data_IF_216648807245
#
_entry.id   IF_216648807245
#
_cell.length_a   1.000
_cell.length_b   1.000
_cell.length_c   1.000
_cell.angle_alpha   90.00
_cell.angle_beta   90.00
_cell.angle_gamma   90.00
#
_symmetry.space_group_name_H-M   'P 1'
#
loop_
_entity.id
_entity.type
_entity.pdbx_description
1 polymer ?
#
# COMPACT_ATOMS: atom_id res chain seq x y z
N UNK A 1 26.97 0.21 20.39
CA UNK A 1 26.01 1.70 21.04
C UNK A 1 26.40 2.66 20.88
N UNK A 2 28.08 3.10 21.61
CA UNK A 2 28.37 4.35 21.61
C UNK A 2 29.09 5.10 20.06
N UNK A 3 29.02 3.84 19.26
CA UNK A 3 29.96 3.90 17.53
C UNK A 3 28.77 5.14 16.67
N UNK A 4 27.33 5.30 16.96
CA UNK A 4 26.53 5.83 15.81
C UNK A 4 26.58 6.98 16.25
N UNK A 5 26.76 7.49 17.30
CA UNK A 5 26.97 9.07 17.83
C UNK A 5 27.80 9.46 17.15
N UNK A 6 28.96 9.38 16.98
CA UNK A 6 30.19 10.04 16.71
C UNK A 6 30.25 10.12 15.20
N UNK A 7 29.52 9.17 14.13
CA UNK A 7 29.62 9.74 12.98
C UNK A 7 28.00 10.81 12.08
N UNK A 8 27.70 10.78 12.99
CA UNK A 8 26.42 11.37 12.66
C UNK A 8 26.78 12.65 13.06
N UNK A 9 27.85 13.63 13.85
CA UNK A 9 28.37 14.63 13.98
C UNK A 9 29.26 15.15 13.45
N UNK A 10 30.22 13.87 12.93
CA UNK A 10 31.40 14.16 11.50
C UNK A 10 30.81 14.75 10.14
N UNK A 11 29.66 14.23 9.80
CA UNK A 11 29.02 14.25 8.80
C UNK A 11 28.26 15.53 7.90
N UNK A 12 27.85 16.18 9.28
CA UNK A 12 27.45 17.80 9.43
C UNK A 12 27.89 18.72 8.85
N UNK A 13 29.80 18.63 8.54
CA UNK A 13 30.27 20.06 8.28
C UNK A 13 31.32 19.88 7.15
N UNK A 14 30.71 18.80 5.87
CA UNK A 14 31.38 18.79 4.32
C UNK A 14 30.94 18.81 3.63
N UNK A 15 29.18 19.31 2.66
CA UNK A 15 28.72 19.09 1.51
C UNK A 15 28.37 20.13 1.15
N UNK A 16 28.70 21.78 0.89
CA UNK A 16 28.31 22.64 0.75
C UNK A 16 28.82 22.21 -1.26
N UNK A 17 27.68 22.70 -1.85
CA UNK A 17 28.08 22.85 -3.59
C UNK A 17 27.77 21.23 -4.23
N UNK A 18 26.84 20.91 -5.08
CA UNK A 18 26.51 21.29 -6.34
C UNK A 18 25.49 20.00 -7.14
N UNK A 19 24.29 20.07 -7.19
CA UNK A 19 23.62 19.43 -8.37
C UNK A 19 22.50 20.63 -8.63
N UNK A 20 22.82 20.35 -9.86
CA UNK A 20 21.82 21.48 -11.41
C UNK A 20 21.11 20.18 -12.23
N UNK A 21 19.66 20.85 -12.08
CA UNK A 21 18.49 19.99 -12.83
C UNK A 21 18.47 20.00 -13.93
N UNK A 22 17.80 18.66 -14.55
CA UNK A 22 16.49 19.01 -15.58
C UNK A 22 15.91 17.77 -15.74
N UNK A 23 14.56 18.88 -15.73
CA UNK A 23 13.37 18.14 -15.85
C UNK A 23 12.78 18.09 -17.28
N UNK A 24 12.05 16.71 -17.59
CA UNK A 24 11.28 17.18 -18.68
C UNK A 24 10.42 16.12 -19.10
N UNK A 25 8.89 16.89 -18.68
CA UNK A 25 7.96 16.14 -19.10
C UNK A 25 7.18 16.05 -20.65
N UNK A 26 6.55 14.66 -20.78
CA UNK A 26 5.49 14.69 -21.56
C UNK A 26 4.22 13.93 -21.87
N UNK A 27 3.40 14.76 -21.14
CA UNK A 27 1.88 13.95 -21.63
C UNK A 27 1.44 13.19 -22.76
N UNK A 28 0.99 11.98 -23.12
CA UNK A 28 -0.59 12.29 -23.14
C UNK A 28 -1.13 10.85 -24.08
N UNK A 29 -2.24 10.48 -23.59
CA UNK A 29 -3.04 9.90 -24.05
C UNK A 29 -3.73 8.95 -24.43
N UNK A 30 -5.58 8.44 -24.68
CA UNK A 30 -5.75 7.74 -24.27
C UNK A 30 -6.13 6.82 -25.38
N UNK A 31 -6.18 5.24 -25.53
CA UNK A 31 -6.94 4.46 -26.46
C UNK A 31 -7.05 3.10 -26.20
N UNK A 32 -7.75 2.62 -25.92
CA UNK A 32 -7.82 1.01 -25.43
C UNK A 32 -7.79 0.22 -27.18
N UNK A 33 -7.08 0.29 -27.82
CA UNK A 33 -7.14 -0.85 -28.64
C UNK A 33 -6.27 -2.15 -28.62
N UNK A 34 -7.34 -3.40 -28.98
CA UNK A 34 -6.63 -4.62 -28.88
C UNK A 34 -5.72 -4.94 -29.91
N UNK A 35 -4.51 -4.72 -30.27
CA UNK A 35 -3.86 -4.93 -31.44
C UNK A 35 -3.11 -6.10 -31.22
N UNK A 36 -3.72 -7.45 -31.93
CA UNK A 36 -3.10 -8.40 -32.16
C UNK A 36 -2.00 -8.70 -32.60
N UNK A 37 -1.09 -9.27 -32.41
CA UNK A 37 0.29 -9.69 -33.53
C UNK A 37 0.13 -11.08 -33.37
N UNK A 38 -0.84 -11.10 -34.72
CA UNK A 38 -0.79 -12.09 -35.43
C UNK A 38 0.37 -12.79 -35.74
N UNK A 39 1.16 -13.67 -35.64
CA UNK A 39 2.25 -14.63 -35.84
C UNK A 39 1.80 -15.33 -37.10
N UNK A 40 2.22 -15.29 -38.80
CA UNK A 40 1.87 -15.18 -40.11
C UNK A 40 1.37 -17.05 -39.82
N UNK A 41 0.35 -17.35 -40.38
CA UNK A 41 -0.44 -18.45 -40.69
C UNK A 41 0.22 -19.52 -41.61
N UNK A 42 1.48 -20.32 -41.42
CA UNK A 42 2.00 -21.04 -42.05
C UNK A 42 0.93 -22.49 -41.99
N UNK A 43 0.19 -22.92 -42.84
CA UNK A 43 -1.06 -23.83 -42.63
C UNK A 43 -0.88 -25.28 -41.66
N UNK A 44 -1.31 -25.29 -40.99
CA UNK A 44 -1.90 -26.37 -39.68
C UNK A 44 -0.81 -27.37 -39.21
N UNK A 45 0.22 -27.24 -39.72
CA UNK A 45 1.61 -28.38 -39.67
C UNK A 45 1.97 -28.24 -38.19
N UNK A 46 1.98 -27.69 -37.20
CA UNK A 46 1.94 -27.42 -36.13
C UNK A 46 1.45 -27.33 -34.66
N UNK A 47 1.64 -27.71 -33.51
CA UNK A 47 0.74 -27.26 -32.65
C UNK A 47 0.53 -25.96 -32.19
N UNK A 48 -0.16 -25.16 -32.37
CA UNK A 48 -0.82 -23.77 -31.60
C UNK A 48 -1.52 -23.78 -30.60
N UNK A 49 -1.36 -22.32 -30.00
CA UNK A 49 -2.11 -21.84 -28.49
C UNK A 49 -3.20 -20.67 -29.22
N UNK A 50 -4.51 -20.28 -28.60
CA UNK A 50 -4.55 -19.44 -28.46
C UNK A 50 -5.61 -19.50 -27.10
N UNK A 51 -5.27 -17.99 -26.59
CA UNK A 51 -6.06 -17.60 -25.70
C UNK A 51 -7.00 -16.88 -25.45
N UNK A 52 -8.09 -17.00 -25.23
CA UNK A 52 -9.59 -16.01 -25.40
C UNK A 52 -9.74 -15.37 -23.65
N UNK A 53 -9.85 -13.99 -23.70
CA UNK A 53 -10.50 -13.75 -22.50
C UNK A 53 -12.10 -13.86 -22.44
N UNK A 54 -12.18 -14.79 -21.72
CA UNK A 54 -14.10 -14.70 -21.20
C UNK A 54 -14.54 -13.53 -20.10
N UNK A 55 -15.87 -12.99 -20.44
CA UNK A 55 -16.32 -12.44 -18.92
C UNK A 55 -17.32 -13.46 -18.50
N UNK A 56 -17.14 -13.82 -17.46
CA UNK A 56 -18.35 -14.96 -16.92
C UNK A 56 -19.04 -13.77 -15.35
N UNK A 57 -20.43 -14.03 -15.52
CA UNK A 57 -21.29 -13.54 -14.59
C UNK A 57 -21.21 -14.85 -13.32
N UNK A 58 -20.21 -14.22 -12.30
CA UNK A 58 -20.47 -15.20 -10.61
C UNK A 58 -21.32 -14.33 -9.92
N UNK A 59 -21.70 -15.15 -8.86
CA UNK A 59 -22.42 -14.46 -7.43
C UNK A 59 -21.76 -13.37 -6.86
N UNK A 60 -20.35 -12.90 -7.24
CA UNK A 60 -19.73 -11.74 -6.64
C UNK A 60 -19.51 -10.69 -7.57
N UNK A 61 -19.84 -11.03 -8.95
CA UNK A 61 -19.83 -10.13 -10.01
C UNK A 61 -19.45 -10.76 -11.52
N UNK A 62 -18.78 -10.09 -11.89
CA UNK A 62 -17.99 -9.95 -13.04
C UNK A 62 -16.65 -10.80 -12.54
N UNK A 63 -16.52 -12.27 -13.11
CA UNK A 63 -14.80 -12.39 -13.49
C UNK A 63 -14.52 -12.25 -15.12
N UNK A 64 -13.42 -12.05 -15.50
CA UNK A 64 -12.41 -12.63 -16.69
C UNK A 64 -11.55 -14.10 -15.84
N UNK A 65 -11.87 -14.77 -17.30
CA UNK A 65 -11.07 -15.46 -17.37
C UNK A 65 -10.47 -16.40 -18.75
N UNK A 66 -9.39 -16.19 -18.46
CA UNK A 66 -8.22 -16.72 -19.84
C UNK A 66 -8.79 -18.17 -20.09
N UNK A 67 -9.54 -18.36 -21.21
CA UNK A 67 -9.59 -19.87 -21.89
C UNK A 67 -8.67 -19.86 -22.79
N UNK A 68 -7.67 -21.03 -22.51
CA UNK A 68 -6.60 -21.52 -23.24
C UNK A 68 -6.71 -22.91 -23.89
N UNK A 69 -6.52 -22.93 -24.88
CA UNK A 69 -6.73 -23.63 -26.03
C UNK A 69 -5.65 -24.11 -27.13
N UNK A 70 -5.67 -25.50 -27.61
CA UNK A 70 -4.23 -25.69 -28.47
C UNK A 70 -5.75 -26.82 -29.67
N UNK A 71 -4.69 -26.48 -30.75
CA UNK A 71 -5.13 -26.88 -32.16
C UNK A 71 -3.70 -27.28 -32.37
N UNK A 72 -3.85 -28.46 -33.68
CA UNK A 72 -2.79 -28.80 -34.68
C UNK A 72 -2.58 -30.07 -34.34
N UNK A 73 -0.93 -30.53 -34.96
CA UNK A 73 -0.86 -31.12 -35.39
C UNK A 73 0.33 -32.15 -34.09
N UNK A 74 0.58 -33.00 -33.63
CA UNK A 74 1.60 -33.67 -32.05
C UNK A 74 1.84 -34.87 -33.22
N UNK A 75 3.23 -34.82 -32.66
CA UNK A 75 4.36 -35.70 -33.21
C UNK A 75 5.00 -36.23 -32.02
N UNK A 76 3.88 -37.69 -31.55
CA UNK A 76 4.21 -38.64 -30.22
C UNK A 76 5.78 -39.51 -30.52
N UNK A 77 6.10 -40.53 -29.63
CA UNK A 77 7.24 -41.41 -29.68
C UNK A 77 6.40 -42.68 -30.36
N UNK A 78 5.42 -42.61 -30.13
CA UNK A 78 4.64 -44.04 -30.44
C UNK A 78 3.37 -43.77 -30.44
N UNK A 79 2.58 -45.05 -31.25
CA UNK A 79 1.15 -44.42 -30.50
C UNK A 79 0.62 -45.57 -29.89
N UNK A 80 -0.46 -44.47 -29.19
CA UNK A 80 -0.74 -44.89 -27.44
C UNK A 80 -0.23 -44.04 -26.55
N UNK A 81 0.71 -43.01 -26.93
CA UNK A 81 1.60 -42.62 -26.05
C UNK A 81 0.77 -41.60 -24.92
N UNK A 82 1.28 -41.64 -23.90
CA UNK A 82 0.19 -40.80 -22.39
C UNK A 82 0.68 -39.49 -22.54
N UNK A 83 -0.10 -38.67 -22.20
CA UNK A 83 0.72 -37.26 -22.02
C UNK A 83 -0.17 -36.30 -21.47
N UNK A 84 0.45 -35.69 -20.57
CA UNK A 84 -0.01 -34.66 -19.57
C UNK A 84 0.05 -33.13 -20.43
N UNK A 85 -0.76 -32.39 -20.09
CA UNK A 85 -0.70 -30.86 -20.49
C UNK A 85 -0.26 -30.05 -19.39
N UNK A 86 0.70 -29.23 -19.73
CA UNK A 86 1.39 -28.14 -19.07
C UNK A 86 1.09 -26.89 -19.45
N UNK A 87 1.03 -25.92 -18.52
CA UNK A 87 0.63 -24.77 -19.00
C UNK A 87 1.55 -23.95 -17.64
N UNK A 88 2.38 -23.02 -18.67
CA UNK A 88 3.31 -22.09 -17.95
C UNK A 88 2.99 -20.45 -18.20
N UNK A 89 2.79 -19.47 -17.62
CA UNK A 89 2.18 -18.39 -18.14
C UNK A 89 3.61 -17.65 -16.92
N UNK A 90 4.43 -16.42 -18.17
CA UNK A 90 4.88 -15.18 -17.60
C UNK A 90 4.62 -14.16 -18.01
N UNK A 91 4.55 -12.89 -17.70
CA UNK A 91 4.87 -11.91 -18.32
C UNK A 91 6.30 -11.18 -18.77
N UNK A 92 5.92 -11.10 -20.24
CA UNK A 92 7.01 -10.28 -20.51
C UNK A 92 6.96 -9.41 -21.54
N UNK A 93 6.87 -7.98 -20.71
CA UNK A 93 6.20 -6.74 -20.86
C UNK A 93 7.35 -5.54 -21.07
N UNK A 94 8.79 -6.01 -20.32
CA UNK A 94 9.91 -5.39 -20.61
C UNK A 94 10.46 -6.33 -21.53
N UNK A 95 10.50 -7.25 -21.67
CA UNK A 95 11.23 -8.36 -22.84
C UNK A 95 11.14 -9.98 -22.22
N UNK A 96 11.13 -10.64 -23.25
CA UNK A 96 11.16 -11.88 -23.21
C UNK A 96 12.56 -12.39 -22.79
N UNK A 97 13.56 -11.91 -22.37
CA UNK A 97 14.90 -12.54 -21.79
C UNK A 97 15.05 -12.36 -20.35
N UNK A 98 14.07 -11.25 -19.96
CA UNK A 98 13.76 -11.00 -18.40
C UNK A 98 12.67 -11.15 -18.05
N UNK A 99 11.76 -12.42 -18.74
CA UNK A 99 10.09 -12.97 -17.99
C UNK A 99 10.56 -12.87 -16.92
N UNK A 100 9.29 -12.12 -16.15
CA UNK A 100 8.81 -12.07 -14.70
C UNK A 100 7.63 -13.69 -14.86
N UNK A 101 7.78 -14.02 -13.77
CA UNK A 101 6.94 -15.06 -12.98
C UNK A 101 5.20 -14.63 -13.27
N UNK A 102 4.52 -15.27 -13.05
CA UNK A 102 2.91 -14.59 -12.79
C UNK A 102 2.66 -15.47 -11.65
N UNK A 103 2.50 -14.90 -10.52
CA UNK A 103 2.24 -15.91 -9.35
C UNK A 103 0.87 -15.90 -9.45
N UNK A 104 0.48 -17.65 -8.33
CA UNK A 104 -0.90 -18.02 -7.98
C UNK A 104 -1.63 -17.74 -7.08
N UNK A 105 -2.46 -17.50 -6.39
CA UNK A 105 -3.09 -17.72 -5.24
C UNK A 105 -3.68 -19.01 -4.84
N UNK A 106 -4.26 -19.94 -5.85
CA UNK A 106 -4.96 -21.47 -5.74
C UNK A 106 -3.21 -22.30 -5.71
N UNK A 107 -3.24 -22.82 -4.42
CA UNK A 107 -2.17 -23.62 -3.93
C UNK A 107 -1.76 -24.95 -4.96
N UNK A 108 -3.05 -25.36 -6.07
CA UNK A 108 -2.82 -26.70 -6.58
C UNK A 108 -2.10 -26.16 -8.09
N UNK A 109 -2.36 -24.63 -8.41
CA UNK A 109 -1.85 -24.21 -9.70
C UNK A 109 -0.46 -23.36 -9.30
N UNK A 110 0.40 -23.84 -8.34
CA UNK A 110 1.94 -23.32 -8.02
C UNK A 110 2.68 -24.24 -8.50
N UNK A 111 3.94 -23.56 -8.32
CA UNK A 111 5.16 -24.91 -8.65
C UNK A 111 5.29 -25.38 -6.67
N UNK A 112 5.99 -26.41 -6.93
CA UNK A 112 6.36 -26.78 -5.53
C UNK A 112 7.00 -26.42 -4.74
N UNK A 113 7.82 -25.45 -5.04
CA UNK A 113 8.79 -24.48 -4.36
C UNK A 113 8.57 -22.98 -4.93
N UNK A 114 7.36 -22.89 -5.05
CA UNK A 114 7.14 -21.47 -5.74
C UNK A 114 5.94 -21.01 -6.12
N UNK A 115 5.53 -20.03 -5.74
CA UNK A 115 4.05 -19.50 -5.86
C UNK A 115 3.73 -18.94 -7.28
N UNK A 116 5.23 -18.94 -8.28
CA UNK A 116 4.74 -18.69 -9.66
C UNK A 116 3.45 -20.28 -10.26
N UNK A 117 2.63 -19.45 -11.26
CA UNK A 117 1.24 -20.00 -11.85
C UNK A 117 1.66 -21.30 -12.40
N UNK A 118 1.91 -22.46 -12.34
CA UNK A 118 1.91 -23.69 -12.87
C UNK A 118 0.56 -24.68 -13.02
N UNK A 119 -0.15 -25.66 -13.90
CA UNK A 119 -1.02 -26.23 -14.20
C UNK A 119 -0.04 -27.62 -14.99
N UNK A 120 -0.07 -28.63 -15.14
CA UNK A 120 -0.57 -30.28 -15.22
C UNK A 120 -1.34 -30.94 -14.91
N UNK A 121 -1.90 -31.30 -15.87
CA UNK A 121 -3.12 -32.08 -15.47
C UNK A 121 -2.80 -33.46 -16.89
N UNK A 122 -3.90 -34.79 -16.84
CA UNK A 122 -3.56 -36.04 -17.36
C UNK A 122 -3.93 -35.04 -19.01
N UNK A 123 -3.47 -34.95 -19.99
CA UNK A 123 -3.96 -34.51 -21.08
C UNK A 123 -5.03 -36.18 -22.00
N UNK A 124 -4.16 -36.94 -21.96
CA UNK A 124 -4.93 -38.06 -22.43
C UNK A 124 -3.99 -38.96 -22.95
N UNK A 125 -4.33 -40.46 -23.86
CA UNK A 125 -3.27 -40.95 -24.66
C UNK A 125 -3.49 -40.56 -26.32
N UNK A 126 -2.74 -40.29 -26.61
CA UNK A 126 -2.39 -40.07 -28.33
C UNK A 126 -2.50 -40.95 -28.95
N UNK A 127 -3.68 -41.89 -29.74
CA UNK A 127 -3.81 -42.84 -30.00
C UNK A 127 -3.11 -42.94 -31.77
N UNK A 128 -2.36 -42.40 -32.11
CA UNK A 128 -1.59 -42.76 -33.36
C UNK A 128 0.01 -41.53 -33.54
N UNK A 129 1.03 -41.96 -33.40
CA UNK A 129 2.27 -41.74 -33.85
C UNK A 129 1.91 -40.13 -33.97
N UNK A 130 1.34 -40.01 -35.18
CA UNK A 130 0.83 -38.69 -35.84
C UNK A 130 -0.62 -38.45 -35.44
N UNK A 131 -0.66 -37.18 -34.75
CA UNK A 131 -2.07 -37.19 -34.10
C UNK A 131 -2.49 -35.87 -34.55
N UNK A 132 -3.71 -35.23 -34.71
CA UNK A 132 -4.26 -34.04 -35.05
C UNK A 132 -5.67 -33.80 -34.64
N UNK A 133 -5.15 -32.46 -33.20
CA UNK A 133 -6.36 -32.07 -32.89
C UNK A 133 -7.20 -30.85 -33.85
N UNK A 134 -8.34 -31.29 -34.57
CA UNK A 134 -8.99 -30.69 -35.88
C UNK A 134 -9.49 -29.37 -34.99
N UNK A 135 -10.27 -29.54 -33.79
CA UNK A 135 -10.86 -28.28 -33.57
C UNK A 135 -9.73 -27.69 -32.14
N UNK A 136 -10.30 -26.97 -32.01
CA UNK A 136 -9.17 -25.68 -30.52
C UNK A 136 -10.09 -26.85 -29.39
N UNK A 137 -9.49 -27.24 -29.04
CA UNK A 137 -9.42 -27.87 -27.26
C UNK A 137 -9.20 -27.62 -26.40
N UNK A 138 -9.99 -27.50 -25.68
CA UNK A 138 -9.71 -26.40 -23.89
C UNK A 138 -8.71 -27.34 -23.24
N UNK A 139 -8.12 -26.47 -22.93
CA UNK A 139 -6.30 -27.13 -21.83
C UNK A 139 -6.73 -26.49 -20.56
N UNK A 140 -7.32 -25.41 -19.93
CA UNK A 140 -7.31 -24.20 -19.00
C UNK A 140 -8.32 -23.53 -18.94
N UNK A 141 -9.14 -23.10 -18.39
CA UNK A 141 -9.57 -21.71 -18.01
C UNK A 141 -9.42 -21.54 -16.76
N UNK A 142 -8.53 -19.99 -16.87
CA UNK A 142 -7.97 -19.61 -15.57
C UNK A 142 -8.59 -18.16 -14.79
N UNK A 143 -9.29 -18.32 -14.18
CA UNK A 143 -9.67 -16.70 -13.83
C UNK A 143 -8.70 -16.07 -13.43
N UNK A 144 -8.58 -14.83 -13.87
CA UNK A 144 -7.69 -13.93 -13.81
C UNK A 144 -7.63 -13.32 -11.94
N UNK A 145 -8.64 -13.37 -11.35
CA UNK A 145 -8.58 -13.10 -9.83
C UNK A 145 -8.00 -13.46 -9.22
N UNK A 146 -7.13 -15.15 -9.89
CA UNK A 146 -6.08 -16.08 -8.45
C UNK A 146 -4.87 -15.67 -9.59
N UNK A 147 -4.49 -14.46 -10.08
CA UNK A 147 -3.31 -14.42 -10.75
C UNK A 147 -2.75 -13.13 -9.69
N UNK A 148 -1.33 -12.84 -9.52
CA UNK A 148 -0.61 -11.55 -8.98
C UNK A 148 0.15 -11.69 -10.44
N UNK A 149 0.00 -10.68 -10.98
CA UNK A 149 0.81 -9.82 -12.25
C UNK A 149 2.46 -9.31 -11.08
N UNK A 150 3.28 -8.88 -12.25
CA UNK A 150 4.42 -8.11 -11.27
C UNK A 150 4.10 -6.78 -11.39
N UNK A 151 3.42 -5.87 -12.13
CA UNK A 151 3.29 -4.69 -11.48
C UNK A 151 1.39 -4.46 -12.47
N UNK A 152 1.23 -3.81 -12.26
CA UNK A 152 0.05 -2.86 -12.66
C UNK A 152 -0.04 -2.47 -13.95
N UNK A 153 -1.62 -2.28 -14.76
CA UNK A 153 -1.43 -1.57 -16.28
C UNK A 153 -1.02 -2.66 -17.40
N UNK A 154 -0.57 -2.02 -18.33
CA UNK A 154 -0.95 -3.03 -19.55
C UNK A 154 0.18 -3.89 -19.66
N UNK A 155 0.52 -5.46 -19.51
CA UNK A 155 1.12 -6.22 -19.76
C UNK A 155 0.80 -7.00 -20.69
N UNK A 156 1.89 -7.42 -21.33
CA UNK A 156 1.98 -8.57 -22.30
C UNK A 156 2.36 -9.92 -21.58
N UNK A 157 1.35 -10.69 -21.68
CA UNK A 157 1.43 -12.22 -21.14
C UNK A 157 2.17 -13.24 -21.77
N UNK A 158 3.16 -14.06 -22.14
CA UNK A 158 3.07 -15.00 -22.67
C UNK A 158 2.59 -16.31 -22.00
N UNK A 159 1.83 -17.00 -22.71
CA UNK A 159 1.21 -18.61 -22.16
C UNK A 159 1.87 -19.62 -23.09
N UNK A 160 2.32 -20.53 -22.17
CA UNK A 160 2.98 -21.53 -22.91
C UNK A 160 2.42 -22.99 -22.62
N UNK A 161 1.87 -23.64 -23.62
CA UNK A 161 1.55 -25.01 -23.46
C UNK A 161 2.21 -26.09 -23.94
N UNK A 162 2.73 -26.81 -22.82
CA UNK A 162 3.40 -27.91 -23.66
C UNK A 162 2.65 -29.46 -23.04
N UNK A 163 2.93 -29.95 -24.64
CA UNK A 163 2.59 -31.49 -23.79
C UNK A 163 3.45 -32.11 -23.68
N UNK A 164 3.40 -33.02 -22.71
CA UNK A 164 4.68 -33.87 -22.01
C UNK A 164 4.40 -34.96 -21.87
N UNK A 165 5.50 -36.44 -21.86
CA UNK A 165 5.30 -37.24 -22.12
C UNK A 165 5.28 -38.13 -20.64
N UNK A 166 4.07 -39.02 -20.05
CA UNK A 166 3.65 -39.09 -18.72
C UNK A 166 4.88 -39.76 -17.91
N UNK A 167 5.45 -40.76 -18.87
CA UNK A 167 6.48 -41.64 -18.42
C UNK A 167 7.68 -40.43 -18.08
N UNK A 168 8.25 -39.99 -19.47
CA UNK A 168 9.81 -39.52 -19.04
C UNK A 168 10.12 -37.85 -18.92
N UNK A 169 8.53 -37.06 -19.24
CA UNK A 169 8.83 -35.72 -18.99
C UNK A 169 9.04 -34.85 -19.94
N UNK A 170 9.37 -35.95 -20.80
CA UNK A 170 9.94 -35.22 -22.02
C UNK A 170 9.08 -34.11 -22.80
N UNK A 171 9.21 -32.99 -23.17
CA UNK A 171 8.21 -32.38 -24.15
C UNK A 171 7.81 -33.13 -25.68
N UNK A 172 7.08 -33.30 -26.18
CA UNK A 172 6.28 -34.19 -27.16
C UNK A 172 6.10 -33.00 -27.88
N UNK A 173 5.32 -31.91 -28.07
CA UNK A 173 4.94 -30.53 -28.54
C UNK A 173 4.50 -29.33 -27.79
N UNK A 174 5.14 -27.96 -28.22
CA UNK A 174 4.47 -26.96 -27.89
C UNK A 174 4.01 -25.97 -28.59
N UNK A 175 3.17 -24.74 -28.14
CA UNK A 175 2.80 -23.63 -28.55
C UNK A 175 2.93 -23.12 -27.44
N UNK A 176 3.44 -21.31 -27.81
CA UNK A 176 3.33 -20.13 -27.35
C UNK A 176 1.89 -19.49 -27.82
N UNK A 177 1.25 -18.68 -27.06
CA UNK A 177 0.45 -17.68 -27.83
C UNK A 177 0.87 -16.08 -26.46
N UNK A 178 1.12 -15.04 -26.82
CA UNK A 178 1.07 -13.67 -26.27
C UNK A 178 -0.27 -12.56 -26.12
N UNK A 179 -0.65 -12.62 -24.95
CA UNK A 179 -2.22 -11.06 -24.75
C UNK A 179 -1.85 -10.08 -24.22
N UNK A 180 -2.41 -9.51 -24.99
CA UNK A 180 -2.30 -8.15 -23.49
C UNK A 180 -3.22 -7.82 -22.59
N UNK A 181 -2.96 -7.88 -21.68
CA UNK A 181 -4.21 -7.92 -20.69
C UNK A 181 -3.39 -6.58 -19.75
N UNK A 182 -4.78 -5.72 -19.05
CA UNK A 182 -5.00 -4.67 -18.54
C UNK A 182 -4.79 -4.97 -16.48
N UNK A 183 -3.93 -5.24 -16.16
CA UNK A 183 -4.20 -5.15 -14.74
C UNK A 183 -4.65 -4.23 -14.26
N UNK A 184 -5.90 -3.94 -13.15
CA UNK A 184 -5.88 -2.81 -12.47
C UNK A 184 -5.15 -2.97 -11.29
N UNK A 185 -5.12 -3.37 -10.29
CA UNK A 185 -4.30 -3.94 -9.17
C UNK A 185 -2.97 -3.75 -9.26
N UNK A 186 -2.64 -2.92 -8.08
CA UNK A 186 -0.92 -3.22 -8.29
C UNK A 186 -0.06 -4.43 -8.60
N UNK A 187 1.05 -4.89 -8.97
CA UNK A 187 1.53 -6.38 -8.41
C UNK A 187 2.64 -6.21 -7.37
N UNK A 188 3.17 -7.47 -8.08
CA UNK A 188 3.70 -7.95 -6.29
C UNK A 188 5.14 -7.22 -6.28
N UNK A 189 5.53 -6.63 -7.48
CA UNK A 189 6.95 -5.75 -7.59
C UNK A 189 6.06 -4.30 -7.07
N UNK A 190 4.98 -3.63 -7.75
CA UNK A 190 4.41 -2.47 -6.81
C UNK A 190 4.47 -2.59 -5.81
N UNK A 191 3.83 -4.07 -4.94
CA UNK A 191 3.42 -3.66 -3.52
C UNK A 191 4.73 -3.30 -3.01
N UNK A 192 6.10 -4.15 -3.25
CA UNK A 192 7.46 -3.86 -2.55
C UNK A 192 7.89 -2.42 -2.41
N UNK A 193 7.58 -2.20 -3.72
CA UNK A 193 8.24 -0.40 -4.12
C UNK A 193 7.41 0.16 -3.49
N UNK A 194 6.13 0.31 -3.40
CA UNK A 194 5.24 1.26 -2.72
C UNK A 194 5.44 1.25 -1.22
N UNK A 195 5.75 -0.18 -0.62
CA UNK A 195 6.17 -0.22 0.68
C UNK A 195 7.33 0.49 1.02
N UNK A 196 8.15 0.63 0.39
CA UNK A 196 9.76 1.29 0.17
C UNK A 196 8.95 2.85 0.59
N UNK A 197 8.52 2.98 -0.43
CA UNK A 197 8.00 5.31 -0.28
C UNK A 197 7.14 4.99 0.53
N UNK A 198 6.36 4.45 0.64
CA UNK A 198 5.66 4.58 2.14
C UNK A 198 6.54 5.00 3.41
N UNK A 199 7.61 4.08 3.71
CA UNK A 199 8.22 4.06 4.85
C UNK A 199 9.09 5.53 4.54
N UNK A 200 9.59 5.91 3.35
CA UNK A 200 10.04 7.27 3.24
C UNK A 200 9.47 8.34 3.29
N UNK A 201 8.02 8.35 3.42
CA UNK A 201 7.37 9.37 2.86
C UNK A 201 6.72 9.54 4.53
N UNK A 202 6.65 8.45 5.58
CA UNK A 202 6.49 8.32 6.66
C UNK A 202 7.34 8.89 7.63
N UNK A 203 8.57 8.79 7.54
CA UNK A 203 10.10 9.36 7.79
C UNK A 203 9.56 10.71 7.28
N UNK A 204 9.30 11.31 6.65
CA UNK A 204 9.68 12.71 5.58
C UNK A 204 8.37 13.08 6.69
N UNK A 205 6.95 13.10 6.59
CA UNK A 205 6.04 13.21 7.34
C UNK A 205 6.62 13.44 8.76
N UNK A 206 6.33 12.62 9.18
CA UNK A 206 7.20 12.54 10.66
C UNK A 206 7.98 13.94 11.12
N UNK A 207 9.41 13.73 10.59
CA UNK A 207 10.64 15.13 10.29
C UNK A 207 9.24 16.34 10.22
N UNK A 208 8.73 16.21 9.52
CA UNK A 208 7.92 17.38 9.48
C UNK A 208 7.11 17.97 10.21
N UNK A 209 6.64 17.18 10.94
CA UNK A 209 5.84 17.49 12.22
C UNK A 209 6.67 18.05 13.39
N UNK A 210 7.91 17.80 13.33
CA UNK A 210 9.10 18.80 14.43
C UNK A 210 8.87 20.55 13.74
N UNK A 211 8.78 21.07 12.66
CA UNK A 211 9.90 22.10 12.01
C UNK A 211 11.46 22.46 12.32
N UNK A 212 11.70 23.26 11.91
CA UNK A 212 12.89 23.63 12.09
C UNK A 212 13.49 24.08 13.22
N UNK A 213 12.94 24.39 14.43
CA UNK A 213 12.86 24.43 15.55
C UNK A 213 13.71 23.73 16.60
N UNK A 214 12.73 22.25 16.53
CA UNK A 214 12.36 21.33 17.44
C UNK A 214 13.42 20.00 16.67
N UNK A 215 14.34 20.27 15.49
CA UNK A 215 14.61 19.01 14.76
C UNK A 215 15.64 17.94 16.16
N UNK A 216 16.31 18.93 16.77
CA UNK A 216 17.81 18.67 17.36
C UNK A 216 17.31 18.29 18.67
N UNK A 217 15.30 18.03 18.89
CA UNK A 217 14.74 17.53 19.80
C UNK A 217 15.56 16.22 20.24
N UNK A 218 15.81 15.58 21.26
CA UNK A 218 16.55 14.46 22.01
C UNK A 218 15.57 13.24 21.97
N UNK A 219 14.15 13.69 22.43
CA UNK A 219 12.94 12.51 22.43
C UNK A 219 12.84 12.66 21.34
N UNK A 220 12.85 13.61 19.96
CA UNK A 220 12.16 13.24 18.86
C UNK A 220 12.95 11.88 18.25
N UNK A 221 14.63 12.48 19.03
CA UNK A 221 15.12 11.43 17.82
C UNK A 221 14.81 10.02 18.45
N UNK A 222 14.46 9.40 19.49
CA UNK A 222 14.28 8.04 20.08
C UNK A 222 12.94 7.86 19.66
N UNK A 223 12.08 8.95 19.52
CA UNK A 223 10.14 8.47 18.81
C UNK A 223 10.90 7.10 17.45
N UNK A 224 11.87 8.06 16.57
CA UNK A 224 12.24 7.25 15.46
C UNK A 224 13.39 6.50 15.17
N UNK A 225 14.21 6.13 15.53
CA UNK A 225 14.74 5.06 16.30
C UNK A 225 14.19 4.30 17.02
N UNK A 226 13.22 4.12 17.97
CA UNK A 226 12.30 3.16 18.31
C UNK A 226 11.09 2.55 17.24
N UNK A 227 10.67 3.51 15.98
CA UNK A 227 10.17 2.99 15.09
C UNK A 227 10.90 2.41 13.87
N UNK A 228 11.73 2.93 13.40
CA UNK A 228 13.36 1.98 12.87
C UNK A 228 13.56 0.80 13.41
N UNK A 229 13.80 0.56 14.70
CA UNK A 229 14.07 -0.54 15.42
C UNK A 229 12.82 -1.56 15.27
N UNK A 230 11.45 -0.81 15.06
CA UNK A 230 10.54 -2.15 15.28
C UNK A 230 10.09 -2.38 13.62
N UNK A 231 11.24 -2.14 12.16
CA UNK A 231 10.91 -2.05 11.43
C UNK A 231 11.81 -3.20 10.68
N UNK A 232 12.76 -3.17 11.42
CA UNK A 232 13.50 -4.19 11.38
C UNK A 232 13.95 -5.41 12.19
N UNK A 233 13.13 -5.35 13.40
CA UNK A 233 13.04 -6.74 14.23
C UNK A 233 12.98 -8.26 13.95
N UNK A 234 11.78 -7.88 12.34
CA UNK A 234 11.32 -9.14 11.82
C UNK A 234 12.29 -9.37 10.58
N UNK A 235 13.39 -8.69 10.39
CA UNK A 235 14.43 -9.30 9.59
C UNK A 235 15.44 -10.18 10.26
N UNK A 236 15.39 -11.57 9.89
CA UNK A 236 16.55 -12.51 10.09
C UNK A 236 17.64 -12.43 9.37
N UNK A 237 17.56 -12.04 8.04
CA UNK A 237 18.97 -11.84 7.62
C UNK A 237 19.66 -10.48 7.94
N UNK A 238 20.76 -10.44 8.47
CA UNK A 238 21.70 -9.51 9.17
C UNK A 238 22.21 -8.73 7.76
N UNK A 239 22.33 -9.25 6.78
CA UNK A 239 22.70 -8.09 5.60
C UNK A 239 21.58 -6.89 5.12
N UNK A 240 20.27 -7.91 4.88
CA UNK A 240 19.12 -6.98 4.84
C UNK A 240 19.11 -5.93 5.62
N UNK A 241 19.17 -6.46 6.95
CA UNK A 241 18.62 -5.72 8.15
C UNK A 241 19.52 -4.45 8.06
N UNK A 242 20.91 -4.29 8.17
CA UNK A 242 21.84 -3.53 8.17
C UNK A 242 21.39 -2.12 6.89
N UNK A 243 21.04 -2.75 5.42
CA UNK A 243 20.84 -2.31 4.62
C UNK A 243 19.57 -1.26 4.35
N UNK A 244 18.29 -2.10 5.38
CA UNK A 244 17.08 -1.19 5.54
C UNK A 244 17.47 -0.57 6.13
N UNK A 245 18.29 -0.86 7.60
CA UNK A 245 18.40 0.66 9.16
C UNK A 245 19.40 1.67 8.20
N UNK A 246 20.25 1.01 7.20
CA UNK A 246 21.12 2.28 7.02
C UNK A 246 20.04 3.39 5.89
N UNK A 247 19.23 2.97 4.90
CA UNK A 247 18.58 3.23 4.25
C UNK A 247 17.17 4.35 5.15
N UNK A 248 17.08 3.87 6.07
CA UNK A 248 15.88 4.55 6.92
C UNK A 248 16.43 5.51 7.79
N UNK A 249 17.83 5.30 7.92
CA UNK A 249 18.82 6.15 9.00
C UNK A 249 19.18 7.65 8.02
N UNK A 250 19.47 7.27 6.84
CA UNK A 250 19.88 7.93 5.84
C UNK A 250 18.88 8.85 5.45
N UNK A 251 17.40 8.09 5.03
CA UNK A 251 16.63 9.03 4.80
C UNK A 251 15.81 9.99 5.86
N UNK A 252 16.31 9.61 7.05
CA UNK A 252 15.78 10.47 8.20
C UNK A 252 16.64 11.45 8.32
N UNK A 253 17.62 11.66 8.32
CA UNK A 253 19.00 12.59 8.16
C UNK A 253 18.76 13.43 7.30
N UNK A 254 18.51 13.35 5.82
CA UNK A 254 17.78 13.97 4.62
C UNK A 254 16.71 14.73 4.78
N UNK A 255 16.06 13.96 5.51
CA UNK A 255 14.41 14.47 5.94
C UNK A 255 15.08 15.95 7.25
N UNK A 256 15.82 15.27 7.94
CA UNK A 256 15.84 16.62 8.74
C UNK A 256 16.61 18.01 8.50
N UNK A 257 17.79 18.01 7.36
CA UNK A 257 18.19 18.73 6.72
C UNK A 257 17.62 19.73 5.91
N UNK A 258 16.56 18.57 5.19
CA UNK A 258 15.51 19.61 3.76
C UNK A 258 14.66 20.58 5.33
N UNK A 259 14.29 19.84 6.30
CA UNK A 259 13.63 20.73 7.46
C UNK A 259 14.49 21.93 8.25
N UNK A 260 15.87 21.69 8.38
CA UNK A 260 16.66 22.98 8.83
C UNK A 260 16.77 23.87 7.74
N UNK A 261 17.05 23.77 6.35
CA UNK A 261 17.41 24.45 5.60
C UNK A 261 16.09 25.87 4.94
N UNK A 262 15.47 25.15 6.07
CA UNK A 262 13.80 26.45 5.57
C UNK A 262 13.45 25.81 3.80
N UNK A 263 13.52 24.67 3.36
CA UNK A 263 13.02 24.42 1.88
C UNK A 263 11.53 23.72 2.14
N UNK A 264 11.80 23.71 3.79
CA UNK A 264 10.21 22.82 3.99
C UNK A 264 9.81 21.70 3.58
N UNK A 265 9.27 20.56 4.53
CA UNK A 265 8.87 19.31 3.75
C UNK A 265 6.82 19.95 3.04
N UNK A 266 7.12 19.30 2.22
CA UNK A 266 5.70 19.91 1.68
C UNK A 266 4.91 19.17 2.00
N UNK A 267 3.98 19.10 3.16
CA UNK A 267 3.08 18.19 4.13
C UNK A 267 2.38 17.32 3.21
N UNK A 268 1.79 18.30 2.52
CA UNK A 268 0.04 17.92 1.72
C UNK A 268 0.73 17.19 0.55
N UNK A 269 1.89 17.36 -0.13
CA UNK A 269 2.44 16.71 -1.27
C UNK A 269 2.65 15.20 -0.63
N UNK A 270 3.35 15.29 0.33
CA UNK A 270 3.87 13.98 1.25
C UNK A 270 2.52 13.11 1.24
N UNK A 271 1.51 13.33 2.38
CA UNK A 271 0.21 13.24 2.51
C UNK A 271 -0.68 12.58 1.04
N UNK A 272 -0.89 13.42 0.38
CA UNK A 272 -1.36 13.07 -0.98
C UNK A 272 -0.48 11.67 -1.60
N UNK A 273 0.71 11.49 -1.77
CA UNK A 273 1.56 10.40 -2.28
C UNK A 273 1.11 9.36 -1.74
N UNK A 274 1.51 9.33 -0.20
CA UNK A 274 1.60 8.60 0.78
C UNK A 274 0.09 7.75 0.64
N UNK A 275 -0.76 8.93 0.63
CA UNK A 275 -2.90 8.16 0.64
C UNK A 275 -2.33 7.37 -0.99
N UNK A 276 -1.97 7.68 -2.10
CA UNK A 276 -2.24 7.01 -3.40
C UNK A 276 -1.16 5.67 -3.02
N UNK A 277 -0.27 5.59 -2.77
CA UNK A 277 0.70 4.27 -2.48
C UNK A 277 0.42 3.08 -1.69
N UNK A 278 -0.28 3.49 -0.57
CA UNK A 278 0.09 2.67 1.00
C UNK A 278 -1.54 2.54 1.34
N UNK A 279 -1.58 1.52 2.16
CA UNK A 279 -3.03 0.60 2.65
C UNK A 279 -3.19 1.55 3.80
N UNK A 280 -4.69 1.66 4.18
CA UNK A 280 -5.52 2.62 5.44
C UNK A 280 -4.47 1.74 6.52
N UNK A 281 -4.37 0.81 6.64
CA UNK A 281 -3.13 0.50 7.81
C UNK A 281 -1.82 0.81 7.92
N UNK A 282 -0.97 1.09 6.85
CA UNK A 282 0.06 2.48 6.53
C UNK A 282 -0.32 3.65 7.18
N UNK A 283 -1.47 4.04 7.06
CA UNK A 283 -1.75 5.53 7.25
C UNK A 283 -1.57 6.18 8.14
N UNK A 284 -2.30 4.82 8.95
CA UNK A 284 -2.73 4.96 10.12
C UNK A 284 -1.31 4.91 11.08
N UNK A 285 -0.39 3.96 10.36
CA UNK A 285 0.94 4.04 11.24
C UNK A 285 1.92 5.29 10.66
N UNK A 286 1.71 6.18 9.83
CA UNK A 286 2.12 7.01 9.44
C UNK A 286 1.70 8.53 10.14
N UNK A 287 0.51 8.50 10.32
CA UNK A 287 -0.25 9.62 11.46
C UNK A 287 -0.01 9.41 12.57
N UNK A 288 0.68 8.39 12.82
CA UNK A 288 0.88 7.55 14.90
C UNK A 288 2.31 7.88 15.11
N UNK A 289 3.21 8.18 14.07
CA UNK A 289 4.45 8.15 13.75
C UNK A 289 4.67 10.02 13.74
N UNK A 290 3.55 10.45 13.15
CA UNK A 290 3.63 11.94 12.80
C UNK A 290 3.20 12.53 14.34
N UNK A 291 2.08 12.15 15.25
CA UNK A 291 1.35 12.65 16.07
C UNK A 291 2.83 12.29 17.64
N UNK A 292 3.26 11.14 17.19
CA UNK A 292 4.65 10.94 18.30
C UNK A 292 5.33 12.05 18.30
N UNK A 293 5.85 12.30 16.63
CA UNK A 293 7.10 13.48 16.87
C UNK A 293 6.52 14.72 17.44
N UNK A 294 5.11 15.11 16.96
CA UNK A 294 4.30 16.46 17.37
C UNK A 294 4.09 16.75 18.84
N UNK A 295 4.10 15.23 19.24
CA UNK A 295 3.93 15.02 20.73
C UNK A 295 5.22 15.89 21.52
N UNK A 296 6.77 15.43 21.28
CA UNK A 296 7.78 15.91 21.85
C UNK A 296 7.82 17.24 21.96
N UNK A 297 7.07 18.18 21.42
CA UNK A 297 7.24 19.60 21.31
C UNK A 297 5.40 20.22 21.64
N UNK A 298 4.52 19.29 21.80
CA UNK A 298 3.16 19.83 21.74
C UNK A 298 2.94 20.61 22.92
N UNK A 299 2.42 21.83 22.65
CA UNK A 299 1.93 22.64 23.87
C UNK A 299 0.26 23.37 23.34
N UNK A 300 -0.14 22.67 23.09
CA UNK A 300 -1.74 22.53 22.50
C UNK A 300 -1.85 23.92 21.21
N UNK A 301 -1.17 24.88 21.09
CA UNK A 301 -1.16 25.35 19.85
C UNK A 301 -2.23 25.38 18.54
N UNK A 302 -2.93 26.52 18.34
CA UNK A 302 -3.72 26.42 17.06
C UNK A 302 -2.57 25.44 15.53
N UNK A 303 -1.94 26.02 15.71
CA UNK A 303 -0.87 25.27 14.69
C UNK A 303 -0.36 23.65 14.57
N UNK A 304 -0.27 23.75 16.02
CA UNK A 304 0.13 22.10 15.95
C UNK A 304 -1.20 21.45 15.72
N UNK A 305 -2.53 21.56 16.10
CA UNK A 305 -3.82 20.98 16.15
C UNK A 305 -4.54 21.30 14.27
N UNK A 306 -3.85 22.01 13.73
CA UNK A 306 -4.28 22.46 12.28
C UNK A 306 -3.30 21.64 11.54
N UNK A 307 -2.09 21.50 11.81
CA UNK A 307 -1.29 20.42 11.70
C UNK A 307 -1.13 19.15 11.53
N UNK A 308 -1.82 18.57 12.41
CA UNK A 308 -2.39 17.13 13.03
C UNK A 308 -3.87 17.33 11.57
N UNK A 309 -4.91 17.77 12.01
CA UNK A 309 -5.62 18.12 11.17
C UNK A 309 -5.43 18.41 9.60
N UNK A 310 -4.75 18.85 8.69
CA UNK A 310 -4.10 18.82 7.44
C UNK A 310 -3.51 17.76 6.91
N UNK A 311 -2.95 16.91 8.21
CA UNK A 311 -1.75 15.50 7.80
C UNK A 311 -3.09 14.63 7.62
N UNK A 312 -3.80 14.09 8.90
CA UNK A 312 -5.24 13.18 8.45
C UNK A 312 -6.37 13.53 7.15
N UNK A 313 -6.46 15.25 6.83
CA UNK A 313 -7.35 15.26 5.62
C UNK A 313 -6.41 14.54 4.52
N UNK A 314 -5.03 15.16 4.60
CA UNK A 314 -4.28 14.29 3.29
C UNK A 314 -4.37 13.05 3.08
N UNK A 315 -3.82 12.64 4.34
CA UNK A 315 -3.76 10.77 4.40
C UNK A 315 -5.41 10.32 4.52
N UNK A 316 -6.53 10.91 4.22
CA UNK A 316 -7.69 10.60 3.83
C UNK A 316 -8.04 9.28 5.51
N UNK A 317 -7.75 10.38 6.66
CA UNK A 317 -8.27 9.35 7.48
C UNK A 317 -9.42 10.43 8.19
N UNK A 318 -10.47 9.66 8.76
CA UNK A 318 -11.64 10.09 9.31
C UNK A 318 -11.61 10.69 10.40
N UNK A 319 -12.01 11.35 10.73
CA UNK A 319 -12.22 13.02 12.05
C UNK A 319 -11.93 11.93 13.45
N UNK A 320 -12.95 10.94 13.49
CA UNK A 320 -13.07 9.83 14.60
C UNK A 320 -12.06 9.50 15.19
N UNK A 321 -11.53 9.29 14.34
CA UNK A 321 -10.22 8.02 13.80
C UNK A 321 -9.25 9.18 14.45
N UNK A 322 -8.70 9.84 13.69
CA UNK A 322 -7.74 11.07 14.36
C UNK A 322 -8.43 11.80 15.79
N UNK A 323 -9.27 11.91 15.94
CA UNK A 323 -9.18 12.40 17.39
C UNK A 323 -9.13 11.63 18.61
N UNK A 324 -9.30 9.90 17.94
CA UNK A 324 -8.84 8.53 18.94
C UNK A 324 -7.26 8.55 19.18
N UNK A 325 -6.34 9.10 18.05
CA UNK A 325 -5.04 9.31 17.81
C UNK A 325 -4.65 9.90 18.78
N UNK A 326 -5.11 11.24 18.46
CA UNK A 326 -5.08 12.61 19.34
C UNK A 326 -5.18 12.18 20.51
N UNK A 327 -6.54 12.07 21.08
CA UNK A 327 -6.72 11.27 22.69
C UNK A 327 -5.58 10.86 23.01
N UNK A 328 -5.35 9.58 22.50
CA UNK A 328 -3.86 8.38 22.89
C UNK A 328 -2.66 9.13 23.20
N UNK A 329 -1.77 10.14 21.78
CA UNK A 329 -1.21 10.20 21.86
C UNK A 329 -0.38 11.02 22.07
N UNK A 330 -0.89 12.25 22.11
CA UNK A 330 -0.82 13.69 22.22
C UNK A 330 -0.64 13.96 24.45
N UNK A 331 0.13 15.11 24.41
CA UNK A 331 0.34 15.10 26.27
C UNK A 331 -0.83 16.21 26.53
N UNK A 332 -2.17 15.86 26.08
CA UNK A 332 -2.97 17.12 26.41
C UNK A 332 -3.12 17.48 27.58
N UNK A 333 -3.20 17.05 28.57
CA UNK A 333 -2.87 17.54 30.38
C UNK A 333 -2.03 18.43 30.61
N UNK A 334 -1.03 18.20 30.02
CA UNK A 334 0.41 18.97 29.99
C UNK A 334 -0.08 20.54 29.13
N UNK A 335 -0.65 20.35 28.17
CA UNK A 335 -0.97 21.30 27.34
C UNK A 335 -1.09 22.90 27.79
N UNK A 336 -0.42 23.77 27.89
CA UNK A 336 -0.05 25.02 27.85
C UNK A 336 -1.71 25.60 27.09
N UNK A 337 -1.94 25.46 25.96
CA UNK A 337 -2.93 26.08 24.90
C UNK A 337 -4.11 24.62 25.17
N UNK A 338 -5.30 25.13 25.34
CA UNK A 338 -6.70 23.79 25.57
C UNK A 338 -7.73 24.11 24.71
N UNK A 339 -7.03 23.46 23.39
CA UNK A 339 -8.47 23.71 22.32
C UNK A 339 -9.48 22.74 22.86
N UNK A 340 -10.45 23.14 23.72
CA UNK A 340 -11.64 22.18 24.02
C UNK A 340 -12.65 21.76 22.56
N UNK A 341 -12.66 22.60 21.50
CA UNK A 341 -13.21 22.02 20.22
C UNK A 341 -12.53 21.39 19.72
N UNK A 342 -11.51 21.29 19.58
CA UNK A 342 -10.78 20.28 18.73
C UNK A 342 -10.38 18.90 19.43
N UNK A 343 -10.33 18.95 20.43
CA UNK A 343 -10.24 18.22 21.67
C UNK A 343 -11.35 17.08 21.42
N UNK A 344 -12.49 17.59 21.93
CA UNK A 344 -13.99 16.86 21.51
C UNK A 344 -14.39 16.87 20.41
N UNK A 345 -13.58 17.23 18.76
CA UNK A 345 -13.76 17.57 17.72
C UNK A 345 -15.28 18.05 17.45
N UNK A 346 -15.77 19.12 17.88
CA UNK A 346 -16.75 19.99 17.88
C UNK A 346 -15.96 20.94 16.64
N UNK A 347 -17.12 21.12 15.39
CA UNK A 347 -16.80 21.60 14.34
C UNK A 347 -17.61 22.97 14.42
N UNK A 348 -17.15 24.29 13.69
CA UNK A 348 -18.10 25.54 13.29
C UNK A 348 -19.73 24.89 12.94
N UNK A 349 -19.30 24.08 11.74
CA UNK A 349 -20.78 23.94 11.40
C UNK A 349 -21.26 22.73 11.89
N UNK A 350 -21.48 22.44 12.86
CA UNK A 350 -22.71 21.24 13.87
C UNK A 350 -23.31 22.09 14.07
N UNK A 351 -24.86 21.46 14.30
CA UNK A 351 -26.00 22.32 14.60
C UNK A 351 -25.81 22.00 16.10
N UNK A 352 -26.25 22.59 16.98
CA UNK A 352 -26.25 22.39 18.75
C UNK A 352 -26.60 21.00 19.10
N UNK A 353 -27.76 20.65 18.52
CA UNK A 353 -28.25 19.37 18.66
C UNK A 353 -27.65 18.05 18.34
N UNK A 354 -26.59 17.67 17.44
CA UNK A 354 -25.25 16.95 17.17
C UNK A 354 -24.04 17.53 17.77
N UNK A 355 -23.44 18.13 18.43
CA UNK A 355 -22.99 18.91 19.14
C UNK A 355 -23.27 18.03 20.71
N UNK A 356 -24.78 18.07 20.85
CA UNK A 356 -25.06 17.70 22.32
C UNK A 356 -25.27 15.71 22.48
N UNK A 357 -25.38 15.70 21.18
CA UNK A 357 -24.84 13.87 20.88
C UNK A 357 -23.89 13.50 21.25
N UNK A 358 -22.89 14.46 20.96
CA UNK A 358 -21.43 14.76 20.64
C UNK A 358 -20.89 14.43 22.12
N UNK A 359 -21.08 15.67 22.88
CA UNK A 359 -20.91 15.54 23.92
C UNK A 359 -21.38 14.36 25.13
N UNK A 360 -22.63 13.55 24.57
CA UNK A 360 -23.16 12.95 25.73
C UNK A 360 -22.44 11.55 25.26
N UNK A 361 -21.73 11.45 24.22
CA UNK A 361 -20.94 10.27 23.75
C UNK A 361 -20.20 9.91 24.15
N UNK A 362 -19.19 11.13 23.90
CA UNK A 362 -17.81 11.71 25.03
C UNK A 362 -17.97 11.39 26.30
N UNK A 363 -19.25 11.65 27.29
CA UNK A 363 -19.34 11.95 28.48
C UNK A 363 -19.24 10.33 29.05
N UNK A 364 -20.09 9.84 28.25
CA UNK A 364 -20.17 7.83 28.54
C UNK A 364 -18.85 7.75 27.90
N UNK A 365 -18.10 8.11 27.69
CA UNK A 365 -16.79 7.53 26.71
C UNK A 365 -15.71 7.59 28.02
N UNK A 366 -15.52 8.76 28.54
CA UNK A 366 -15.07 9.53 29.63
C UNK A 366 -15.27 8.70 31.12
N UNK A 367 -16.74 8.87 31.56
CA UNK A 367 -17.08 8.48 32.59
C UNK A 367 -17.17 7.39 33.10
N UNK A 368 -17.09 5.84 32.06
CA UNK A 368 -16.71 4.99 32.14
C UNK A 368 -15.10 4.48 32.54
N UNK A 369 -14.24 5.70 32.33
CA UNK A 369 -12.93 5.25 32.93
C UNK A 369 -12.73 6.13 33.80
N UNK A 370 -13.16 6.44 34.99
CA UNK A 370 -13.30 7.04 35.97
C UNK A 370 -12.34 6.68 36.68
N UNK A 371 -12.92 5.04 36.84
CA UNK A 371 -12.76 4.35 38.29
C UNK A 371 -11.78 3.26 37.69
N UNK A 372 -10.79 3.62 36.17
CA UNK A 372 -9.89 2.87 36.03
C UNK A 372 -8.51 2.07 36.62
N UNK A 373 -8.29 1.25 37.03
CA UNK A 373 -6.75 0.79 37.40
C UNK A 373 -5.82 1.93 37.15
N UNK A 374 -5.38 1.82 36.44
CA UNK A 374 -4.27 2.79 35.89
C UNK A 374 -4.29 4.19 36.37
N UNK A 375 -3.75 5.03 37.06
CA UNK A 375 -3.70 6.40 37.55
C UNK A 375 -3.78 7.23 36.52
N UNK A 376 -3.05 7.41 35.59
CA UNK A 376 -3.19 8.11 34.45
C UNK A 376 -3.81 8.37 33.86
N UNK A 377 -4.79 6.68 33.29
CA UNK A 377 -6.02 6.94 32.63
C UNK A 377 -7.22 7.37 33.34
N UNK A 378 -6.97 7.38 34.75
CA UNK A 378 -8.48 8.38 35.64
C UNK A 378 -8.12 9.48 35.36
N UNK A 379 -6.90 10.08 35.87
CA UNK A 379 -6.39 11.44 35.92
C UNK A 379 -7.14 11.69 34.28
N UNK A 380 -7.03 11.57 33.06
CA UNK A 380 -7.07 11.78 32.00
C UNK A 380 -8.34 12.05 31.70
N UNK A 381 -9.57 11.01 32.19
CA UNK A 381 -10.87 11.07 32.32
C UNK A 381 -11.38 12.26 32.57
N UNK A 382 -10.79 12.95 33.92
CA UNK A 382 -11.58 13.35 34.96
C UNK A 382 -10.87 14.96 33.95
N UNK A 383 -9.85 15.12 33.22
CA UNK A 383 -9.28 16.34 32.57
C UNK A 383 -10.59 16.41 31.34
N UNK A 384 -10.78 14.86 31.02
CA UNK A 384 -11.71 14.82 29.58
C UNK A 384 -13.21 15.67 30.17
N UNK A 385 -13.63 14.94 31.20
CA UNK A 385 -14.80 15.33 31.56
C UNK A 385 -15.31 16.75 32.23
N UNK A 386 -13.79 17.56 32.63
CA UNK A 386 -13.69 18.83 33.12
C UNK A 386 -14.10 19.83 31.63
N UNK A 387 -13.37 19.31 30.67
CA UNK A 387 -13.38 20.23 29.22
C UNK A 387 -15.17 19.56 28.48
N UNK A 388 -15.61 18.62 28.86
CA UNK A 388 -17.02 18.34 28.37
C UNK A 388 -18.10 19.32 29.21
N UNK A 389 -17.74 19.75 30.38
CA UNK A 389 -18.83 20.46 31.39
C UNK A 389 -18.31 21.89 31.07
N UNK A 390 -17.02 22.44 30.55
CA UNK A 390 -16.77 23.91 30.02
C UNK A 390 -17.42 24.30 28.91
N UNK A 391 -17.24 22.82 27.47
CA UNK A 391 -18.05 22.82 26.17
C UNK A 391 -19.70 23.08 26.77
N UNK A 392 -20.57 22.24 27.65
CA UNK A 392 -21.57 22.48 27.68
C UNK A 392 -21.90 23.65 28.21
N UNK A 393 -21.37 24.49 28.75
CA UNK A 393 -21.25 26.00 29.31
C UNK A 393 -21.80 26.61 28.54
N UNK A 394 -20.54 26.53 27.64
CA UNK A 394 -20.26 27.37 26.81
C UNK A 394 -21.54 27.47 25.57
N UNK A 395 -21.68 26.34 25.61
CA UNK A 395 -23.16 26.14 24.52
C UNK A 395 -24.49 26.48 24.96
N UNK A 396 -24.84 26.91 26.21
CA UNK A 396 -25.60 26.88 26.98
C UNK A 396 -25.67 28.99 26.76
N UNK A 397 -24.50 29.32 26.92
CA UNK A 397 -24.07 30.44 27.35
C UNK A 397 -24.61 31.65 25.91
N UNK A 398 -24.21 30.74 24.93
CA UNK A 398 -24.44 31.37 22.95
C UNK A 398 -25.75 31.32 22.37
N UNK A 399 -26.62 30.31 23.58
CA UNK A 399 -28.16 30.47 23.51
C UNK A 399 -29.10 31.25 24.11
N UNK A 400 -28.35 31.84 25.42
CA UNK A 400 -28.89 32.73 25.83
C UNK A 400 -28.63 34.17 24.91
N UNK A 401 -27.38 34.51 24.49
CA UNK A 401 -27.00 35.52 23.62
C UNK A 401 -27.84 35.47 22.37
N UNK A 402 -27.96 34.80 21.55
CA UNK A 402 -28.86 34.40 20.37
C UNK A 402 -30.43 34.56 20.54
N UNK A 403 -30.61 34.62 21.60
CA UNK A 403 -32.33 34.49 21.99
C UNK A 403 -32.87 36.14 22.57
N UNK A 404 -31.17 36.38 22.80
CA UNK A 404 -31.22 37.89 23.59
C UNK A 404 -31.23 39.24 22.70
N UNK A 405 -31.07 38.71 21.09
CA UNK A 405 -30.92 39.37 19.64
C UNK A 405 -31.97 39.32 18.52
N UNK A 406 -32.98 38.58 18.93
CA UNK A 406 -34.19 38.65 18.13
C UNK A 406 -35.37 39.27 18.97
N UNK A 407 -34.81 39.91 19.67
CA UNK A 407 -36.07 40.79 20.51
C UNK A 407 -35.69 42.36 20.69
N UNK A 408 -34.89 42.69 19.85
CA UNK A 408 -34.70 44.06 19.80
C UNK A 408 -34.86 44.60 18.29
#
# INVERSE_FOLDING_TARGET
MAGVLLIIIIVIMWVGLGLTAKKRQAQNDHNSSINRTQQKDDGHKRLTCQVDLLRQATESGQEDIFSIRIRGQINAPEAGHETDAQVILSDITENESFAQPVLCTVQKWQMEDSPAFYHRDYYGKLMQRLSMLSYWTAVLELPCNTLTLPRRGTRRLKFTVSLLSRGTENEIASASTIITYKSSRPGYIDITENARVTETLTIQLATAALGPENIENESAGAVLEDWIAGKIESIDDEQARKHVLNRLADTAQDAAILCKSGQGLDTLAICEKLASVSSIADRYAAMELFLQMLACHYNGSPEHNLAATQAAQGLQIEHDKLRAMVQKTLPIMEAEHRDSNFLLGITDDMLSGDIRKKLSSEYKKWNSRVNHPDAKVRAKADFMLELIADARSNCTTEKIAAAGSEDQ
#
